data_IF_970859522278
#
_entry.id   IF_970859522278
#
_cell.length_a   1.000
_cell.length_b   1.000
_cell.length_c   1.000
_cell.angle_alpha   90.00
_cell.angle_beta   90.00
_cell.angle_gamma   90.00
#
_symmetry.space_group_name_H-M   'P 1'
#
loop_
_entity.id
_entity.type
_entity.pdbx_description
1 polymer ?
#
# COMPACT_ATOMS: atom_id res chain seq x y z
N UNK A 1 -33.90 3.94 -4.46
CA UNK A 1 -32.72 4.69 -5.40
C UNK A 1 -33.37 5.03 -6.76
N UNK A 2 -33.59 4.24 -7.33
CA UNK A 2 -34.19 4.53 -9.01
C UNK A 2 -35.13 5.76 -9.00
N UNK A 3 -35.91 5.76 -8.10
CA UNK A 3 -36.88 7.10 -7.65
C UNK A 3 -36.40 8.27 -7.61
N UNK A 4 -35.35 8.14 -6.56
CA UNK A 4 -34.70 9.27 -6.12
C UNK A 4 -34.00 10.27 -7.04
N UNK A 5 -33.49 8.79 -7.93
CA UNK A 5 -31.58 9.34 -9.32
C UNK A 5 -32.64 10.07 -10.15
N UNK A 6 -34.03 9.92 -10.82
CA UNK A 6 -35.20 10.83 -11.60
C UNK A 6 -35.26 12.01 -11.34
N UNK A 7 -35.13 12.08 -10.11
CA UNK A 7 -35.49 13.48 -9.55
C UNK A 7 -34.39 14.70 -9.49
N UNK A 8 -33.02 14.24 -9.30
CA UNK A 8 -31.73 14.99 -9.40
C UNK A 8 -32.06 15.87 -10.52
N UNK A 9 -31.06 16.47 -9.74
CA UNK A 9 -30.82 17.68 -11.57
C UNK A 9 -29.68 16.77 -12.23
N UNK A 10 -29.44 17.16 -14.08
CA UNK A 10 -28.43 16.49 -14.52
C UNK A 10 -27.04 16.70 -14.14
N UNK A 11 -25.63 16.20 -14.80
CA UNK A 11 -24.21 16.49 -14.21
C UNK A 11 -24.06 17.75 -14.85
N UNK A 12 -23.40 18.40 -14.60
CA UNK A 12 -22.70 19.97 -14.97
C UNK A 12 -21.81 19.24 -15.99
N UNK A 13 -21.31 17.95 -16.30
CA UNK A 13 -19.88 18.03 -17.34
C UNK A 13 -19.11 18.43 -16.80
N UNK A 14 -18.39 19.01 -16.41
CA UNK A 14 -17.29 19.73 -15.74
C UNK A 14 -16.93 19.17 -14.71
N UNK A 15 -17.31 19.47 -13.28
CA UNK A 15 -16.72 18.54 -12.06
C UNK A 15 -17.60 17.05 -12.25
N UNK A 16 -18.41 17.21 -12.23
CA UNK A 16 -19.15 15.42 -12.58
C UNK A 16 -19.59 15.75 -13.75
N UNK A 17 -18.45 14.60 -14.60
CA UNK A 17 -18.58 14.46 -16.38
C UNK A 17 -19.38 13.65 -16.41
N UNK A 18 -20.32 13.39 -17.93
CA UNK A 18 -20.52 12.01 -18.50
C UNK A 18 -19.62 11.26 -18.77
N UNK A 19 -20.58 9.81 -18.90
CA UNK A 19 -19.65 8.40 -19.31
C UNK A 19 -18.98 8.87 -20.80
N UNK A 20 -18.88 9.22 -21.48
CA UNK A 20 -18.67 9.71 -22.71
C UNK A 20 -17.14 10.53 -22.62
N UNK A 21 -17.19 11.34 -21.68
CA UNK A 21 -16.04 12.73 -21.21
C UNK A 21 -15.92 12.25 -20.08
N UNK A 22 -15.25 10.79 -19.53
CA UNK A 22 -14.77 10.55 -18.00
C UNK A 22 -13.27 11.19 -18.01
N UNK A 23 -12.96 10.80 -16.62
CA UNK A 23 -10.98 11.31 -16.42
C UNK A 23 -10.67 9.90 -16.99
N UNK A 24 -11.45 9.19 -16.80
CA UNK A 24 -10.74 7.72 -17.42
C UNK A 24 -11.86 6.76 -17.71
N UNK A 25 -11.54 5.73 -18.54
CA UNK A 25 -12.44 4.73 -18.86
C UNK A 25 -13.03 3.77 -17.84
N UNK A 26 -11.54 3.90 -16.56
CA UNK A 26 -11.65 2.76 -15.38
C UNK A 26 -11.57 3.39 -14.40
N UNK A 27 -12.44 3.07 -13.37
CA UNK A 27 -12.21 3.27 -11.66
C UNK A 27 -11.07 3.71 -11.28
N UNK A 28 -10.93 4.42 -10.23
CA UNK A 28 -9.73 5.40 -9.72
C UNK A 28 -8.70 4.43 -8.74
N UNK A 29 -9.54 3.04 -8.17
CA UNK A 29 -8.94 2.22 -7.52
C UNK A 29 -9.06 0.72 -8.32
N UNK A 30 -7.49 0.49 -7.81
CA UNK A 30 -7.51 -1.29 -9.12
C UNK A 30 -6.50 -1.88 -7.12
N UNK A 31 -7.06 -3.03 -7.21
CA UNK A 31 -6.68 -4.37 -6.51
C UNK A 31 -5.75 -4.90 -7.20
N UNK A 32 -4.17 -4.94 -6.05
CA UNK A 32 -3.60 -5.70 -6.84
C UNK A 32 -3.06 -7.33 -5.76
N UNK A 33 -2.71 -7.95 -6.75
CA UNK A 33 -2.73 -9.45 -6.44
C UNK A 33 -1.37 -10.26 -6.61
N UNK A 34 -0.66 -10.72 -6.18
CA UNK A 34 0.43 -11.59 -6.64
C UNK A 34 1.28 -12.60 -4.73
N UNK A 35 2.49 -12.78 -5.33
CA UNK A 35 2.74 -13.51 -4.07
C UNK A 35 3.36 -12.46 -3.11
N UNK A 36 3.43 -11.04 -3.04
CA UNK A 36 3.83 -10.40 -2.08
C UNK A 36 2.95 -9.85 -1.75
N UNK A 37 1.09 -9.72 -1.76
CA UNK A 37 -0.25 -9.84 -1.03
C UNK A 37 -0.81 -10.71 -1.50
N UNK A 38 -1.04 -12.13 -1.08
CA UNK A 38 -1.73 -12.96 -1.78
C UNK A 38 -3.36 -12.64 -1.82
N UNK A 39 -3.43 -11.98 -0.25
CA UNK A 39 -4.84 -11.72 0.49
C UNK A 39 -5.03 -10.43 -0.31
N UNK A 40 -4.79 -10.00 -1.52
CA UNK A 40 -4.72 -8.39 -1.88
C UNK A 40 -3.83 -6.99 -1.20
N UNK A 41 -4.18 -6.19 -2.40
CA UNK A 41 -3.55 -4.87 -1.88
C UNK A 41 -4.32 -3.96 -2.76
N UNK A 42 -3.80 -2.63 -2.40
CA UNK A 42 -4.88 -1.54 -3.22
C UNK A 42 -4.12 -0.45 -3.72
N UNK A 43 -4.15 0.12 -4.75
CA UNK A 43 -3.84 1.69 -5.55
C UNK A 43 -4.66 2.28 -5.59
N UNK A 44 -5.00 3.57 -5.42
CA UNK A 44 -5.86 4.28 -6.24
C UNK A 44 -4.61 4.84 -7.57
N UNK A 45 -4.96 3.75 -8.54
CA UNK A 45 -4.57 4.43 -9.61
C UNK A 45 -4.71 5.47 -10.68
N UNK A 46 -5.88 6.11 -10.35
CA UNK A 46 -6.02 7.78 -10.50
C UNK A 46 -5.23 8.63 -10.23
N UNK A 47 -4.13 8.17 -9.69
CA UNK A 47 -3.25 9.09 -8.92
C UNK A 47 -1.86 8.96 -9.44
N UNK A 48 -2.25 8.08 -10.47
CA UNK A 48 -0.81 7.48 -10.73
C UNK A 48 -0.34 7.91 -12.34
N UNK A 49 0.57 8.39 -12.62
CA UNK A 49 1.13 8.82 -14.01
C UNK A 49 1.01 7.55 -15.03
N UNK A 50 1.14 7.85 -16.57
CA UNK A 50 1.27 6.88 -17.17
C UNK A 50 2.80 5.88 -17.04
N UNK A 51 3.69 6.84 -17.06
CA UNK A 51 4.78 6.03 -16.84
C UNK A 51 5.54 5.15 -15.56
N UNK A 52 4.62 5.49 -14.53
CA UNK A 52 4.83 4.68 -13.33
C UNK A 52 3.64 3.43 -13.43
N UNK A 53 3.04 3.35 -14.00
CA UNK A 53 1.71 2.40 -13.93
C UNK A 53 2.37 1.02 -14.37
N UNK A 54 3.69 0.26 -14.59
CA UNK A 54 4.41 -0.38 -14.62
C UNK A 54 5.77 0.13 -14.16
N UNK A 55 6.15 -0.85 -12.65
CA UNK A 55 7.47 -0.19 -12.16
C UNK A 55 8.19 -1.27 -11.35
N UNK A 56 9.35 -1.43 -11.45
CA UNK A 56 10.24 -2.60 -11.09
C UNK A 56 11.52 -2.53 -10.49
N UNK A 57 11.89 -2.70 -9.19
CA UNK A 57 13.16 -1.95 -8.73
C UNK A 57 13.46 -2.16 -7.39
N UNK A 58 14.59 -1.81 -6.85
CA UNK A 58 14.90 -2.59 -5.62
C UNK A 58 14.22 -2.20 -4.47
N UNK A 59 13.82 -2.86 -3.49
CA UNK A 59 13.28 -2.52 -1.87
C UNK A 59 14.15 -1.94 -0.94
N UNK A 60 13.33 -1.14 -0.62
CA UNK A 60 14.40 -0.06 0.83
C UNK A 60 13.19 -0.40 1.70
N UNK A 61 13.48 -1.03 2.80
CA UNK A 61 13.09 -1.37 3.56
C UNK A 61 12.54 -0.70 4.97
N UNK A 62 11.63 -0.79 5.71
CA UNK A 62 11.55 0.21 6.81
C UNK A 62 10.69 -0.65 7.53
N UNK A 63 10.34 -0.38 9.08
CA UNK A 63 9.73 -0.95 10.30
C UNK A 63 8.67 0.12 10.46
N UNK A 64 8.69 0.71 10.12
CA UNK A 64 7.98 2.21 10.37
C UNK A 64 7.99 3.22 9.61
N UNK A 65 6.53 3.92 9.61
CA UNK A 65 6.92 5.05 8.72
C UNK A 65 7.61 6.42 9.02
N UNK A 66 8.19 6.52 10.08
CA UNK A 66 9.47 7.48 11.13
C UNK A 66 10.42 6.93 10.34
N UNK A 67 11.25 5.78 10.06
CA UNK A 67 12.29 5.55 10.02
C UNK A 67 12.34 5.60 8.07
N UNK A 68 11.15 5.33 7.50
CA UNK A 68 10.72 5.58 6.05
C UNK A 68 11.12 6.96 5.91
N UNK A 69 10.29 7.69 6.58
CA UNK A 69 10.37 9.84 6.10
C UNK A 69 11.86 10.27 6.83
N UNK A 70 12.42 9.18 7.63
CA UNK A 70 13.95 9.99 7.84
C UNK A 70 14.68 9.46 6.52
N UNK A 71 15.01 8.20 5.91
CA UNK A 71 15.37 8.38 4.71
C UNK A 71 14.60 8.89 3.93
N UNK A 72 13.51 9.13 3.81
CA UNK A 72 13.55 9.97 2.52
C UNK A 72 14.12 11.80 2.38
N UNK A 73 13.63 12.10 3.50
CA UNK A 73 14.00 13.71 4.12
C UNK A 73 15.74 13.49 3.77
N UNK A 74 16.64 12.50 4.58
CA UNK A 74 17.77 12.11 4.14
C UNK A 74 18.22 11.90 3.09
N UNK A 75 17.77 11.95 1.85
CA UNK A 75 18.50 11.50 0.91
C UNK A 75 18.78 10.21 0.33
N UNK A 76 18.23 9.29 0.76
CA UNK A 76 18.89 8.05 0.92
C UNK A 76 17.90 7.23 0.23
N UNK A 77 17.03 7.65 -0.70
CA UNK A 77 16.17 7.18 -1.45
C UNK A 77 16.45 7.45 -2.66
N UNK A 78 16.34 6.63 -3.98
CA UNK A 78 17.19 6.92 -5.54
C UNK A 78 16.09 6.63 -6.51
N UNK A 79 15.79 7.20 -7.68
CA UNK A 79 15.00 7.06 -8.75
C UNK A 79 15.04 5.57 -8.91
N UNK A 80 14.20 5.46 -9.33
CA UNK A 80 13.45 3.29 -9.28
C UNK A 80 13.61 2.44 -8.04
N UNK A 81 13.52 2.98 -6.87
CA UNK A 81 13.36 2.59 -5.71
C UNK A 81 11.82 1.87 -5.34
N UNK A 82 11.64 0.70 -4.70
CA UNK A 82 10.64 0.60 -4.27
C UNK A 82 10.31 0.93 -2.46
N UNK A 83 9.72 1.62 -2.06
CA UNK A 83 9.84 1.70 -0.57
C UNK A 83 8.78 1.00 0.17
N UNK A 84 9.43 -0.04 0.76
CA UNK A 84 8.16 -0.73 1.73
C UNK A 84 8.06 -0.56 3.38
N UNK A 85 7.59 -0.03 3.70
CA UNK A 85 7.14 0.41 5.09
C UNK A 85 6.02 -0.57 5.71
N UNK A 86 6.77 -1.55 6.54
CA UNK A 86 6.05 -2.53 7.14
C UNK A 86 5.75 -2.83 8.66
N UNK A 87 4.60 -3.52 8.87
CA UNK A 87 4.13 -3.29 10.69
C UNK A 87 3.57 -1.95 11.07
N UNK A 88 2.53 -1.63 9.89
CA UNK A 88 1.83 -0.48 9.85
C UNK A 88 0.36 -0.75 9.75
N UNK A 89 -0.16 -2.00 9.70
CA UNK A 89 -1.28 -2.87 9.29
C UNK A 89 -1.96 -2.64 10.49
N UNK A 90 -3.26 -3.72 10.48
CA UNK A 90 -4.02 -3.33 11.42
C UNK A 90 -3.38 -3.83 12.99
N UNK A 91 -3.00 -5.49 13.14
CA UNK A 91 -2.45 -5.62 14.20
C UNK A 91 -1.15 -4.80 14.42
N UNK A 92 -0.42 -4.89 13.89
CA UNK A 92 1.11 -4.47 13.37
C UNK A 92 1.31 -3.08 13.78
N UNK A 93 0.20 -2.04 13.59
CA UNK A 93 0.65 -0.63 13.61
C UNK A 93 0.37 -0.38 15.21
N UNK A 94 -0.75 -0.22 15.63
CA UNK A 94 -1.38 -1.20 15.78
C UNK A 94 -3.32 -1.59 15.69
N UNK A 95 -3.60 -0.48 14.77
CA UNK A 95 -4.56 0.20 14.00
C UNK A 95 -4.99 0.72 12.79
N UNK A 96 -3.58 0.42 11.85
CA UNK A 96 -3.84 0.54 10.58
C UNK A 96 -3.79 2.42 10.10
N UNK A 97 -2.37 2.79 10.37
CA UNK A 97 -2.54 4.45 10.32
C UNK A 97 -2.57 5.19 9.05
N UNK A 98 -3.14 6.12 8.69
CA UNK A 98 -3.25 6.66 7.61
C UNK A 98 -1.95 7.70 7.41
N UNK A 99 -0.75 7.02 6.44
CA UNK A 99 0.37 7.57 6.62
C UNK A 99 0.37 8.93 5.21
N UNK A 100 0.06 9.98 5.60
CA UNK A 100 0.48 11.04 4.39
C UNK A 100 1.95 11.84 4.38
N UNK A 101 2.79 11.39 4.92
CA UNK A 101 3.83 12.18 5.09
C UNK A 101 5.04 11.09 4.27
N UNK A 102 5.30 9.80 3.93
CA UNK A 102 5.87 9.35 2.64
C UNK A 102 5.76 9.84 1.73
N UNK A 103 4.34 9.93 1.02
CA UNK A 103 3.70 10.34 0.25
C UNK A 103 4.09 11.30 -0.30
N UNK A 104 3.89 12.53 0.39
CA UNK A 104 4.03 13.75 0.28
C UNK A 104 5.89 14.29 0.31
N UNK A 105 6.83 13.44 0.95
CA UNK A 105 8.04 13.60 1.03
C UNK A 105 8.73 13.29 -0.19
N UNK A 106 8.31 12.25 -0.32
CA UNK A 106 8.76 11.36 -2.11
C UNK A 106 8.17 12.51 -3.13
N UNK A 107 6.80 13.09 -3.05
CA UNK A 107 6.76 14.24 -4.27
C UNK A 107 7.61 15.02 -4.03
N UNK A 108 7.39 15.90 -2.88
CA UNK A 108 8.48 17.16 -2.10
C UNK A 108 10.07 16.85 -2.68
N UNK A 109 10.70 15.89 -2.49
CA UNK A 109 11.83 15.37 -3.07
C UNK A 109 12.11 15.07 -5.07
N UNK A 110 10.38 15.21 -5.77
CA UNK A 110 10.55 15.35 -7.53
C UNK A 110 10.97 13.52 -7.99
N UNK A 111 10.56 12.76 -7.12
CA UNK A 111 10.70 11.14 -7.25
C UNK A 111 9.24 10.52 -7.10
N UNK A 112 7.99 11.50 -6.94
CA UNK A 112 6.73 10.80 -7.06
C UNK A 112 6.64 10.29 -8.64
N UNK A 113 7.29 10.12 -9.83
CA UNK A 113 6.96 10.01 -11.00
C UNK A 113 8.59 8.59 -11.14
N UNK A 114 9.14 8.18 -10.10
CA UNK A 114 10.53 7.24 -10.39
C UNK A 114 10.68 6.44 -8.94
N UNK A 115 9.67 6.59 -8.08
CA UNK A 115 9.70 5.99 -6.47
C UNK A 115 8.37 5.34 -6.31
N UNK A 116 8.17 3.75 -6.17
CA UNK A 116 6.72 3.65 -5.22
C UNK A 116 6.83 3.21 -3.95
N UNK A 117 5.50 3.29 -3.54
CA UNK A 117 5.68 2.96 -1.89
C UNK A 117 4.48 1.62 -1.46
N UNK A 118 4.45 1.13 -0.76
CA UNK A 118 3.91 0.38 -0.46
C UNK A 118 4.22 -0.03 0.85
N UNK A 119 2.97 -0.51 1.20
CA UNK A 119 2.93 -1.02 2.63
C UNK A 119 1.46 -1.89 3.04
N UNK A 120 1.94 -2.52 4.29
CA UNK A 120 0.36 -3.19 4.96
C UNK A 120 -0.18 -2.00 5.47
N UNK A 121 -0.11 -1.24 6.07
CA UNK A 121 -0.77 0.13 6.45
C UNK A 121 -1.70 0.69 5.54
N UNK A 122 -2.10 2.14 5.48
CA UNK A 122 -2.51 2.75 4.70
C UNK A 122 -2.37 3.87 4.32
N UNK A 123 -2.38 4.85 3.14
CA UNK A 123 -1.76 5.59 2.08
C UNK A 123 -3.12 6.92 2.12
N UNK A 124 -3.16 8.06 2.17
CA UNK A 124 -3.71 9.33 2.59
C UNK A 124 -4.53 8.92 1.07
N UNK A 125 -5.83 9.63 1.12
CA UNK A 125 -6.50 9.89 -0.07
C UNK A 125 -6.19 10.90 -0.81
N UNK A 126 -5.15 11.87 -0.60
CA UNK A 126 -4.64 12.80 -1.06
C UNK A 126 -2.88 12.60 -1.95
N UNK A 127 -2.82 11.20 -1.98
CA UNK A 127 -1.00 10.90 -2.08
C UNK A 127 -1.65 10.76 -3.77
N UNK A 128 -0.08 10.91 -4.34
CA UNK A 128 0.10 11.19 -5.65
C UNK A 128 1.07 9.42 -5.97
N UNK A 129 1.20 8.99 -6.95
CA UNK A 129 2.39 8.09 -7.37
C UNK A 129 1.44 6.35 -7.01
N UNK A 130 2.49 5.81 -7.37
CA UNK A 130 2.22 4.55 -7.11
C UNK A 130 2.23 4.01 -5.79
N UNK A 131 1.28 4.10 -5.10
CA UNK A 131 1.47 4.11 -3.46
C UNK A 131 0.03 2.81 -2.95
N UNK A 132 0.83 1.81 -2.59
CA UNK A 132 -0.10 0.18 -2.72
C UNK A 132 0.02 0.14 -1.32
N UNK A 133 -1.24 0.08 -0.90
CA UNK A 133 -2.25 0.32 0.70
C UNK A 133 -2.15 -1.36 0.71
N UNK A 134 -2.97 -1.58 2.41
CA UNK A 134 -3.57 -2.52 2.22
C UNK A 134 -3.12 -4.08 1.83
N UNK A 135 -1.79 -4.40 1.63
CA UNK A 135 -0.74 -5.49 1.48
C UNK A 135 -1.41 -6.65 2.49
N UNK A 136 -1.90 -7.37 2.17
CA UNK A 136 -2.77 -8.53 2.91
C UNK A 136 -2.12 -9.83 2.49
N UNK A 137 -1.27 -10.66 3.57
CA UNK A 137 -1.57 -10.54 4.80
C UNK A 137 -0.29 -9.83 5.24
N UNK A 138 -0.76 -9.30 6.21
CA UNK A 138 0.34 -8.23 7.51
C UNK A 138 1.23 -8.59 7.52
N UNK A 139 2.39 -7.68 7.74
CA UNK A 139 3.82 -7.64 8.81
C UNK A 139 3.71 -8.58 9.55
N UNK A 140 2.79 -8.06 10.75
CA UNK A 140 2.81 -8.87 11.73
C UNK A 140 1.78 -10.12 12.10
N UNK A 141 1.46 -10.75 10.94
CA UNK A 141 0.78 -11.45 10.83
C UNK A 141 1.79 -12.74 9.73
N UNK A 142 3.10 -12.32 9.87
CA UNK A 142 4.03 -13.39 9.09
C UNK A 142 3.58 -13.23 7.44
N UNK A 143 2.82 -11.89 6.84
CA UNK A 143 2.57 -12.29 5.01
C UNK A 143 4.11 -11.98 4.87
N UNK A 144 3.68 -12.19 3.70
CA UNK A 144 5.34 -12.13 2.50
C UNK A 144 6.05 -10.63 2.93
N UNK A 145 5.50 -9.64 2.81
CA UNK A 145 5.58 -8.41 2.82
C UNK A 145 7.06 -8.32 4.44
N UNK A 146 6.58 -9.29 5.22
CA UNK A 146 6.83 -9.01 6.51
C UNK A 146 8.61 -10.54 6.46
N UNK A 147 8.65 -10.79 4.76
CA UNK A 147 9.64 -11.13 4.35
C UNK A 147 11.08 -10.83 3.06
N UNK A 148 10.42 -9.30 2.83
CA UNK A 148 11.30 -8.66 2.01
C UNK A 148 12.64 -8.38 2.96
N UNK A 149 13.43 -8.13 1.93
CA UNK A 149 14.63 -7.90 2.41
C UNK A 149 15.27 -6.82 1.53
N UNK A 150 16.01 -5.87 2.21
CA UNK A 150 17.12 -4.45 1.29
C UNK A 150 17.41 -5.45 -0.12
N UNK A 151 17.23 -4.71 -0.87
CA UNK A 151 17.49 -4.59 -2.44
C UNK A 151 16.75 -5.95 -3.10
N UNK A 152 15.92 -6.67 -2.78
CA UNK A 152 15.01 -7.60 -3.40
C UNK A 152 13.95 -7.10 -4.17
N UNK A 153 14.15 -7.74 -5.71
CA UNK A 153 13.13 -6.84 -6.45
C UNK A 153 12.25 -6.82 -6.63
N UNK A 154 11.25 -5.88 -6.31
CA UNK A 154 9.79 -6.21 -6.57
C UNK A 154 9.13 -5.43 -8.17
N UNK A 155 8.19 -6.46 -8.52
CA UNK A 155 7.51 -5.86 -9.87
C UNK A 155 6.13 -5.23 -9.90
N UNK A 156 5.93 -4.54 -10.26
CA UNK A 156 4.52 -3.42 -9.63
C UNK A 156 4.00 -3.74 -11.08
N UNK A 157 2.76 -4.05 -11.48
CA UNK A 157 2.00 -4.02 -12.80
C UNK A 157 0.26 -3.44 -12.72
N UNK A 158 -0.18 -2.30 -12.79
CA UNK A 158 -1.08 -1.30 -12.04
C UNK A 158 -2.14 -2.26 -13.20
N UNK A 159 -1.79 -2.06 -14.65
CA UNK A 159 -2.60 -2.31 -15.63
C UNK A 159 -2.46 -4.29 -15.38
N UNK A 160 -2.20 -4.90 -15.06
CA UNK A 160 -2.79 -6.41 -14.78
C UNK A 160 -3.09 -6.74 -13.47
N UNK A 161 -2.61 -5.38 -12.41
CA UNK A 161 -3.16 -5.56 -10.91
C UNK A 161 -1.97 -6.42 -10.24
N UNK A 162 -0.87 -6.87 -10.73
CA UNK A 162 0.21 -7.58 -10.12
C UNK A 162 0.66 -6.83 -9.00
N UNK A 163 1.84 -7.66 -7.95
CA UNK A 163 2.75 -7.35 -7.17
C UNK A 163 3.44 -8.35 -7.05
N UNK A 164 4.63 -8.39 -7.57
CA UNK A 164 5.42 -9.39 -7.04
C UNK A 164 6.77 -9.14 -6.62
N UNK A 165 7.02 -9.98 -5.63
CA UNK A 165 8.37 -9.94 -4.90
C UNK A 165 9.59 -11.20 -5.99
N UNK A 166 10.20 -10.78 -6.54
CA UNK A 166 10.82 -11.62 -7.04
C UNK A 166 12.27 -12.41 -6.65
N UNK A 167 11.57 -13.31 -5.41
CA UNK A 167 12.85 -13.93 -4.47
C UNK A 167 12.05 -15.86 -4.68
N UNK A 168 12.77 -16.33 -5.13
CA UNK A 168 12.44 -18.00 -5.24
C UNK A 168 10.93 -18.10 -4.35
N UNK A 169 10.39 -19.29 -4.43
CA UNK A 169 9.32 -19.97 -3.17
C UNK A 169 10.36 -20.43 -2.24
N UNK A 170 11.47 -21.33 -2.56
CA UNK A 170 12.48 -21.69 -1.45
C UNK A 170 13.06 -21.06 -0.97
N UNK A 171 13.40 -19.70 -1.13
CA UNK A 171 14.23 -18.59 -0.27
C UNK A 171 13.11 -18.13 0.58
N UNK A 172 11.80 -17.37 0.02
CA UNK A 172 10.90 -17.51 0.67
C UNK A 172 10.68 -18.06 1.80
N UNK A 173 10.37 -19.42 1.24
CA UNK A 173 10.08 -20.73 3.07
C UNK A 173 10.98 -20.30 3.73
N UNK A 174 12.39 -20.25 3.26
CA UNK A 174 13.70 -20.12 4.20
C UNK A 174 13.63 -19.01 4.97
N UNK A 175 12.98 -17.87 4.86
CA UNK A 175 12.97 -16.77 5.05
C UNK A 175 11.55 -17.11 6.03
N UNK A 176 10.71 -17.40 5.69
CA UNK A 176 9.38 -17.84 6.76
C UNK A 176 9.76 -18.32 7.93
N UNK A 177 11.08 -18.98 7.84
CA UNK A 177 11.31 -20.23 9.09
C UNK A 177 11.98 -19.91 9.92
N UNK A 178 13.03 -18.96 9.25
CA UNK A 178 13.86 -17.90 10.31
C UNK A 178 13.07 -16.48 10.69
N UNK A 179 11.76 -16.37 10.46
CA UNK A 179 11.01 -15.33 10.74
C UNK A 179 9.99 -15.36 12.33
N UNK A 180 10.77 -14.57 13.15
CA UNK A 180 10.11 -14.35 14.42
C UNK A 180 9.63 -12.96 14.70
N UNK A 181 8.18 -13.38 15.02
CA UNK A 181 6.86 -12.10 15.33
C UNK A 181 7.47 -11.19 16.29
N UNK A 182 7.59 -9.56 15.49
CA UNK A 182 8.28 -8.44 16.63
C UNK A 182 6.91 -8.71 17.89
N UNK A 183 7.64 -7.81 19.01
CA UNK A 183 6.87 -7.90 20.12
C UNK A 183 5.41 -6.68 19.70
N UNK A 184 4.51 -6.86 20.64
CA UNK A 184 3.43 -6.17 19.81
C UNK A 184 3.96 -4.43 20.56
N UNK A 185 3.77 -3.40 20.21
CA UNK A 185 4.12 -2.07 20.13
C UNK A 185 3.26 -1.69 21.22
N UNK A 186 2.22 -2.03 21.46
CA UNK A 186 1.08 -2.09 22.84
C UNK A 186 0.75 -3.40 23.65
N UNK A 187 0.93 -3.42 24.81
CA UNK A 187 1.11 -4.89 25.75
C UNK A 187 -0.56 -4.79 26.15
N UNK A 188 -0.56 -3.06 26.50
CA UNK A 188 -2.15 -2.94 27.53
C UNK A 188 -3.03 -1.92 27.04
N UNK A 189 -4.22 -1.76 27.70
CA UNK A 189 -5.12 -0.87 27.01
C UNK A 189 -5.62 -1.18 25.80
N UNK A 190 -6.60 -0.21 25.05
CA UNK A 190 -7.59 -0.01 24.21
C UNK A 190 -7.00 -0.77 22.46
N UNK A 191 -5.60 -0.43 22.20
CA UNK A 191 -4.87 -0.70 21.02
C UNK A 191 -4.40 -2.00 21.28
N UNK A 192 -3.92 -2.55 22.68
CA UNK A 192 -3.79 -4.15 22.66
C UNK A 192 -4.62 -5.29 22.42
N UNK A 193 -6.11 -4.24 22.93
CA UNK A 193 -7.32 -5.34 22.45
C UNK A 193 -7.34 -5.07 21.33
N UNK A 194 -7.38 -3.94 20.52
CA UNK A 194 -8.01 -4.08 18.95
C UNK A 194 -7.22 -4.96 18.48
N UNK A 195 -5.53 -5.49 18.15
CA UNK A 195 -4.74 -6.03 17.85
C UNK A 195 -4.89 -7.53 18.07
N UNK A 196 -5.83 -7.30 18.76
CA UNK A 196 -5.98 -9.28 19.53
C UNK A 196 -7.28 -9.43 18.38
N UNK A 197 -8.28 -8.44 18.74
CA UNK A 197 -9.66 -8.56 17.89
C UNK A 197 -9.80 -8.04 16.41
N UNK A 198 -8.95 -7.48 15.35
CA UNK A 198 -9.24 -6.95 14.38
C UNK A 198 -8.43 -8.25 13.43
N UNK A 199 -9.66 -7.98 12.38
CA UNK A 199 -9.39 -9.06 11.53
C UNK A 199 -8.73 -8.23 10.49
N UNK A 200 -8.12 -9.08 9.41
CA UNK A 200 -7.32 -8.43 8.17
C UNK A 200 -8.05 -7.57 7.09
N UNK A 201 -7.25 -6.66 6.70
CA UNK A 201 -7.79 -5.82 5.99
C UNK A 201 -8.19 -6.15 4.99
N UNK A 202 -7.93 -6.97 4.19
CA UNK A 202 -8.42 -7.48 3.12
C UNK A 202 -10.44 -7.44 3.69
N UNK A 203 -10.73 -7.84 4.70
CA UNK A 203 -11.39 -8.20 5.10
C UNK A 203 -12.78 -6.84 5.78
N UNK A 204 -11.95 -5.71 5.81
CA UNK A 204 -12.42 -4.39 6.13
C UNK A 204 -12.06 -4.19 7.82
N UNK A 205 -11.44 -4.90 8.44
CA UNK A 205 -10.05 -4.52 9.36
C UNK A 205 -11.62 -4.44 11.02
N UNK A 206 -12.37 -5.27 10.79
CA UNK A 206 -13.48 -5.27 11.39
C UNK A 206 -13.35 -6.14 12.82
N UNK A 207 -14.37 -6.37 13.88
CA UNK A 207 -14.14 -7.27 14.94
C UNK A 207 -14.66 -8.33 15.25
N UNK A 208 -14.44 -9.41 15.48
CA UNK A 208 -14.95 -10.78 15.63
C UNK A 208 -14.83 -10.83 16.64
#
# INVERSE_FOLDING_TARGET
MAEWIKECPQVDGEVVRTVENAYSPYGGLRVMHGNLAPDRGVVKQSAVSDDMRKHRGPARVFESEEEACEAIFGGKINAGDVVVIRYEGPAGGPGMREMLTPTSAICGMGLDKSVALITDGRFSGATKGPAIGHVSPEAAAGGPIALVHEGDIIDIDIDEGTLTLEVSDEELEARRAAWVKPEPKYQVGVLARYAKLVSSADKGAYFG
#
